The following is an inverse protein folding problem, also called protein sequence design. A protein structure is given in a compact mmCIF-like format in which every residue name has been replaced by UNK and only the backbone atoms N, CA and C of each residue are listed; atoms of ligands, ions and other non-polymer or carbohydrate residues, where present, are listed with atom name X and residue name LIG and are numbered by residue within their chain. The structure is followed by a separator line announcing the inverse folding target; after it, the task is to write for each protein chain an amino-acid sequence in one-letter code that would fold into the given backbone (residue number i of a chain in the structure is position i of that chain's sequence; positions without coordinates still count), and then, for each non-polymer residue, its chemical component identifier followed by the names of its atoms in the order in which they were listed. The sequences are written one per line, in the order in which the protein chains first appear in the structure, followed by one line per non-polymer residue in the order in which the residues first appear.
data_IF_619224567686
#
_entry.id   IF_619224567686
#
_cell.length_a   1.000
_cell.length_b   1.000
_cell.length_c   1.000
_cell.angle_alpha   90.00
_cell.angle_beta   90.00
_cell.angle_gamma   90.00
#
_symmetry.space_group_name_H-M   'P 1'
#
loop_
_entity.id
_entity.type
_entity.pdbx_description
1 polymer ?
#
# COMPACT_ATOMS: atom_id res chain seq x y z
N UNK A 1 -4.69 2.90 31.57
CA UNK A 1 -3.49 3.52 31.49
C UNK A 1 -4.08 4.70 30.31
N UNK A 2 -4.94 4.29 29.00
CA UNK A 2 -6.06 5.04 28.28
C UNK A 2 -6.66 6.25 28.72
N UNK A 3 -7.72 5.25 29.69
CA UNK A 3 -8.26 6.12 30.30
C UNK A 3 -8.23 7.09 31.14
N UNK A 4 -6.61 7.32 31.91
CA UNK A 4 -6.62 8.51 32.51
C UNK A 4 -5.75 9.73 32.04
N UNK A 5 -5.59 9.19 30.13
CA UNK A 5 -5.45 10.34 29.67
C UNK A 5 -6.03 10.99 28.36
N UNK A 6 -7.37 10.04 28.37
CA UNK A 6 -8.27 9.73 26.85
C UNK A 6 -9.01 11.51 27.44
N UNK A 7 -9.17 12.31 28.39
CA UNK A 7 -9.70 13.71 28.35
C UNK A 7 -8.41 14.64 28.36
N UNK A 8 -7.16 14.24 27.95
CA UNK A 8 -6.62 15.59 27.33
C UNK A 8 -6.75 15.65 26.16
N UNK A 9 -7.57 14.74 25.00
CA UNK A 9 -7.76 15.01 23.86
C UNK A 9 -6.35 15.27 23.00
N UNK A 10 -5.38 14.89 23.41
CA UNK A 10 -4.03 14.89 22.50
C UNK A 10 -3.65 13.79 21.88
N UNK A 11 -3.00 13.68 20.65
CA UNK A 11 -2.41 12.58 20.46
C UNK A 11 -1.19 11.82 21.33
N UNK A 12 -1.96 10.59 21.23
CA UNK A 12 -0.96 9.55 22.16
C UNK A 12 0.18 8.66 21.30
N UNK A 13 1.14 8.20 21.99
CA UNK A 13 2.41 7.71 21.62
C UNK A 13 2.32 6.64 22.90
N UNK A 14 2.46 5.51 22.91
CA UNK A 14 3.02 4.37 23.65
C UNK A 14 4.29 3.75 23.99
N UNK A 15 5.26 4.57 24.95
CA UNK A 15 6.72 3.96 25.19
C UNK A 15 6.44 3.27 25.89
N UNK A 16 7.71 2.86 26.32
CA UNK A 16 8.13 2.37 27.37
C UNK A 16 6.98 1.15 27.77
N UNK A 17 6.82 0.40 27.22
CA UNK A 17 6.06 -0.69 27.41
C UNK A 17 6.56 -1.71 27.50
N UNK A 18 6.83 -2.53 28.33
CA UNK A 18 7.60 -3.92 28.46
C UNK A 18 6.96 -4.29 30.09
N UNK A 19 8.37 -5.71 29.93
CA UNK A 19 8.35 -6.37 31.41
C UNK A 19 9.60 -7.38 31.30
N UNK A 20 10.47 -7.14 32.64
CA UNK A 20 11.31 -7.37 32.63
C UNK A 20 11.20 -8.90 32.67
N UNK A 21 11.87 -9.90 32.24
CA UNK A 21 11.47 -11.21 32.25
C UNK A 21 12.72 -11.88 31.40
N UNK A 22 13.31 -12.88 31.99
CA UNK A 22 15.18 -13.22 31.26
C UNK A 22 14.31 -14.91 30.63
N UNK A 23 13.79 -15.47 31.01
CA UNK A 23 13.15 -16.36 30.68
C UNK A 23 11.98 -16.40 29.28
N UNK A 24 11.85 -15.47 29.01
CA UNK A 24 10.61 -14.96 27.80
C UNK A 24 9.59 -15.47 28.52
N UNK A 25 9.27 -15.83 29.46
CA UNK A 25 7.55 -16.74 29.33
C UNK A 25 6.25 -15.93 29.34
N UNK A 26 6.72 -14.44 29.86
CA UNK A 26 5.53 -13.37 30.39
C UNK A 26 5.58 -12.58 29.25
N UNK A 27 6.75 -12.30 28.72
CA UNK A 27 7.05 -11.14 26.90
C UNK A 27 5.60 -11.30 26.06
N UNK A 28 5.40 -12.65 25.60
CA UNK A 28 5.06 -12.34 24.31
C UNK A 28 3.46 -12.31 24.49
N UNK A 29 2.71 -12.69 25.66
CA UNK A 29 1.47 -12.85 25.96
C UNK A 29 1.34 -11.31 26.77
N UNK A 30 1.88 -10.67 27.47
CA UNK A 30 2.40 -8.95 27.44
C UNK A 30 2.10 -8.08 26.39
N UNK A 31 2.95 -8.46 24.99
CA UNK A 31 3.13 -7.71 23.98
C UNK A 31 1.68 -7.92 23.51
N UNK A 32 1.38 -9.11 23.17
CA UNK A 32 -0.18 -9.50 22.78
C UNK A 32 -1.45 -8.65 23.08
N UNK A 33 -1.54 -8.46 24.45
CA UNK A 33 -2.45 -7.83 25.35
C UNK A 33 -2.03 -6.29 24.97
N UNK A 34 -1.76 -6.03 25.42
CA UNK A 34 -1.21 -4.28 25.13
C UNK A 34 -1.21 -3.88 24.11
N UNK A 35 -1.10 -4.97 22.70
CA UNK A 35 -1.09 -4.16 21.59
C UNK A 35 -2.81 -4.45 21.49
N UNK A 36 -3.35 -5.23 21.73
CA UNK A 36 -4.71 -5.90 21.94
C UNK A 36 -5.77 -4.41 22.55
N UNK A 37 -5.34 -4.05 23.64
CA UNK A 37 -5.77 -2.79 24.33
C UNK A 37 -5.39 -1.66 23.32
N UNK A 38 -4.23 -1.39 22.72
CA UNK A 38 -4.04 -0.43 22.04
C UNK A 38 -4.94 -0.53 20.61
N UNK A 39 -5.50 -1.45 20.14
CA UNK A 39 -6.26 -1.55 19.21
C UNK A 39 -8.18 -1.19 19.60
N UNK A 40 -7.99 -1.79 20.51
CA UNK A 40 -9.17 -1.17 21.20
C UNK A 40 -9.31 0.03 21.21
N UNK A 41 -8.36 0.82 21.99
CA UNK A 41 -8.51 2.43 22.28
C UNK A 41 -8.75 3.04 20.89
N UNK A 42 -7.69 2.64 19.93
CA UNK A 42 -7.71 3.15 18.42
C UNK A 42 -9.71 3.21 18.15
N UNK A 43 -10.24 1.73 18.31
CA UNK A 43 -11.39 1.54 18.06
C UNK A 43 -12.18 2.31 18.61
N UNK A 44 -11.70 2.68 19.81
CA UNK A 44 -12.98 3.09 20.51
C UNK A 44 -12.71 5.08 20.50
N UNK A 45 -12.10 5.40 19.70
CA UNK A 45 -11.79 6.70 19.02
C UNK A 45 -10.59 7.50 20.08
N UNK A 46 -9.56 6.60 20.23
CA UNK A 46 -8.72 8.21 20.96
C UNK A 46 -7.56 7.54 19.92
N UNK A 47 -6.62 9.24 19.20
CA UNK A 47 -5.66 9.40 18.17
C UNK A 47 -4.49 8.82 18.64
N UNK A 48 -4.35 7.51 19.20
CA UNK A 48 -2.75 7.02 19.05
C UNK A 48 -2.03 6.70 17.84
N UNK A 49 -1.05 7.11 18.18
CA UNK A 49 -0.24 7.27 16.47
C UNK A 49 1.21 6.51 16.62
N UNK A 50 1.21 5.56 17.65
CA UNK A 50 2.44 5.07 18.17
C UNK A 50 2.70 4.01 19.25
N UNK A 51 3.02 2.78 18.72
CA UNK A 51 3.19 1.95 20.04
C UNK A 51 4.58 1.37 19.96
N UNK A 52 5.88 1.76 21.27
CA UNK A 52 7.20 1.32 21.19
C UNK A 52 7.01 0.61 21.78
N UNK A 53 7.73 -0.72 21.77
CA UNK A 53 8.22 -2.14 22.97
C UNK A 53 9.67 -1.29 23.44
N UNK A 54 9.38 -1.47 24.89
CA UNK A 54 10.17 -1.16 26.19
C UNK A 54 11.86 -1.19 25.13
N UNK A 55 12.38 -2.37 24.84
CA UNK A 55 13.99 -2.01 24.24
C UNK A 55 13.79 -3.21 23.23
N UNK A 56 14.66 -2.84 22.14
CA UNK A 56 15.02 -3.89 21.01
C UNK A 56 15.73 -5.18 21.69
N UNK A 57 17.29 -4.59 22.60
CA UNK A 57 17.53 -5.59 23.29
C UNK A 57 17.90 -5.37 24.76
N UNK A 58 17.97 -6.55 25.27
CA UNK A 58 18.61 -6.20 26.90
C UNK A 58 19.43 -4.80 26.91
N UNK A 59 19.22 -4.29 28.07
CA UNK A 59 19.68 -3.26 28.54
C UNK A 59 20.33 -3.13 29.82
N UNK A 60 21.09 -1.60 30.03
CA UNK A 60 21.35 -1.50 31.27
C UNK A 60 20.32 -0.58 32.21
N UNK A 61 19.72 -1.28 33.19
CA UNK A 61 19.27 -0.08 34.27
C UNK A 61 19.61 0.27 35.12
N UNK A 62 18.85 1.86 35.27
CA UNK A 62 20.07 2.69 36.47
C UNK A 62 20.33 1.70 37.69
N UNK A 63 19.23 1.46 37.94
CA UNK A 63 19.28 0.97 39.97
C UNK A 63 19.65 -0.39 39.60
N UNK A 64 19.17 -1.24 38.45
CA UNK A 64 19.50 -2.64 38.56
C UNK A 64 20.46 -3.24 38.00
N UNK A 65 21.34 -2.60 37.47
CA UNK A 65 22.61 -3.05 36.52
C UNK A 65 21.87 -4.00 35.42
N UNK A 66 22.89 -5.28 35.37
CA UNK A 66 21.92 -6.13 34.21
C UNK A 66 21.46 -7.34 34.80
N UNK A 67 20.68 -6.64 35.64
CA UNK A 67 19.93 -8.19 36.43
C UNK A 67 18.31 -8.30 35.55
N UNK A 68 17.78 -6.94 35.40
CA UNK A 68 16.50 -6.96 34.11
C UNK A 68 16.86 -6.95 32.23
N UNK A 69 15.97 -8.32 32.52
CA UNK A 69 15.89 -7.74 30.39
C UNK A 69 14.88 -7.58 30.40
N UNK A 70 14.68 -6.91 28.76
CA UNK A 70 13.60 -5.91 28.75
C UNK A 70 13.52 -6.35 26.98
N UNK A 71 14.37 -6.99 26.81
CA UNK A 71 14.98 -7.11 25.54
C UNK A 71 14.14 -7.90 24.11
N UNK A 72 13.44 -8.00 23.37
CA UNK A 72 13.22 -8.59 22.60
C UNK A 72 14.20 -9.35 22.00
N UNK A 73 15.84 -9.29 22.01
CA UNK A 73 16.68 -9.55 22.04
C UNK A 73 17.67 -10.03 22.85
N UNK A 74 18.04 -11.56 23.55
CA UNK A 74 18.90 -11.89 24.39
C UNK A 74 20.53 -10.91 24.09
N UNK A 75 21.19 -10.44 24.70
CA UNK A 75 22.27 -10.01 24.93
C UNK A 75 23.28 -11.08 25.63
N UNK A 76 24.47 -11.51 24.89
CA UNK A 76 25.00 -12.00 25.88
C UNK A 76 26.30 -10.80 26.54
N UNK A 77 26.08 -10.47 27.52
CA UNK A 77 26.98 -9.11 27.82
C UNK A 77 28.94 -9.30 27.68
N UNK A 78 29.23 -10.92 27.70
CA UNK A 78 30.73 -11.17 27.55
C UNK A 78 31.23 -11.10 26.15
N UNK A 79 29.90 -11.90 24.93
CA UNK A 79 30.44 -12.06 23.64
C UNK A 79 30.12 -10.95 22.79
N UNK A 80 28.95 -10.15 23.59
CA UNK A 80 28.04 -9.18 22.71
C UNK A 80 27.20 -9.92 21.55
N UNK A 81 27.24 -11.25 21.52
CA UNK A 81 25.83 -12.10 20.69
C UNK A 81 24.57 -11.53 21.08
N UNK A 82 23.41 -11.28 19.99
CA UNK A 82 22.27 -11.24 20.16
C UNK A 82 21.33 -12.35 19.57
N UNK A 83 20.68 -12.81 20.09
CA UNK A 83 19.81 -13.81 20.18
C UNK A 83 18.40 -13.88 20.08
N UNK A 84 17.78 -13.78 19.23
CA UNK A 84 16.22 -13.38 19.07
C UNK A 84 15.76 -14.04 20.13
N UNK A 85 14.39 -13.58 21.26
CA UNK A 85 13.89 -14.14 22.07
C UNK A 85 11.94 -14.45 20.94
N UNK A 86 11.43 -15.35 22.05
CA UNK A 86 10.14 -16.06 21.30
C UNK A 86 9.24 -14.28 21.45
N UNK A 87 9.45 -13.50 22.47
CA UNK A 87 8.56 -12.39 22.16
C UNK A 87 8.76 -12.03 21.10
N UNK A 88 10.42 -11.57 20.93
CA UNK A 88 10.81 -10.54 19.43
C UNK A 88 10.13 -11.44 18.41
N UNK A 89 10.15 -12.69 18.35
CA UNK A 89 9.62 -13.46 16.74
C UNK A 89 8.37 -12.88 16.96
N UNK A 90 7.12 -13.12 18.32
CA UNK A 90 6.05 -13.04 18.04
C UNK A 90 5.40 -11.40 17.65
N UNK A 91 6.66 -10.29 18.40
CA UNK A 91 5.83 -8.97 17.85
C UNK A 91 6.13 -8.74 16.72
N UNK A 92 7.55 -9.30 16.06
CA UNK A 92 7.94 -9.37 14.57
C UNK A 92 6.51 -9.75 13.86
N UNK A 93 6.00 -11.38 13.81
CA UNK A 93 4.82 -11.60 13.42
C UNK A 93 3.61 -10.69 13.24
N UNK A 94 3.52 -10.21 14.51
CA UNK A 94 2.50 -9.31 14.58
C UNK A 94 2.57 -7.95 13.65
N UNK A 95 3.72 -7.14 13.74
CA UNK A 95 3.84 -6.10 12.93
C UNK A 95 3.78 -6.65 11.32
N UNK A 96 4.39 -7.59 10.80
CA UNK A 96 4.14 -8.46 9.74
C UNK A 96 2.80 -8.36 9.34
N UNK A 97 2.17 -9.31 10.39
CA UNK A 97 1.04 -9.60 9.72
C UNK A 97 -0.48 -8.46 9.72
N UNK A 98 0.32 -7.22 10.05
CA UNK A 98 -0.41 -5.94 10.10
C UNK A 98 0.35 -4.97 9.38
N UNK A 99 1.43 -4.92 8.52
CA UNK A 99 1.84 -4.05 7.50
C UNK A 99 0.59 -3.73 7.14
N UNK A 100 0.60 -1.91 6.04
CA UNK A 100 0.45 -2.38 5.00
C UNK A 100 0.40 -2.96 3.76
N UNK A 101 0.42 -3.56 2.63
CA UNK A 101 1.10 -4.21 1.48
C UNK A 101 1.38 -3.08 0.23
N UNK A 102 2.66 -3.93 0.32
CA UNK A 102 3.03 -2.97 -0.79
C UNK A 102 2.51 -2.73 -1.70
N UNK A 103 2.70 -1.09 -2.47
CA UNK A 103 1.85 -0.57 -3.72
C UNK A 103 3.01 -1.02 -4.84
N UNK A 104 1.98 -1.48 -5.85
CA UNK A 104 2.98 -1.76 -7.09
C UNK A 104 2.08 -0.96 -8.23
N UNK A 105 3.12 0.56 -9.09
CA UNK A 105 3.24 1.31 -9.60
C UNK A 105 3.35 0.91 -10.84
N UNK A 106 2.25 1.22 -11.71
CA UNK A 106 2.69 0.95 -13.72
C UNK A 106 2.87 2.31 -13.64
N UNK A 107 4.39 2.45 -14.53
CA UNK A 107 5.07 3.68 -14.63
C UNK A 107 5.60 3.60 -16.20
N UNK A 108 5.34 2.86 -16.83
CA UNK A 108 6.12 1.86 -18.18
C UNK A 108 5.53 2.79 -19.51
N UNK A 109 4.13 3.53 -19.17
CA UNK A 109 3.60 3.70 -20.84
C UNK A 109 4.16 5.29 -21.34
N UNK A 110 3.76 4.93 -22.59
CA UNK A 110 4.52 6.06 -23.57
C UNK A 110 4.18 7.59 -23.80
N UNK A 111 3.20 7.62 -23.05
CA UNK A 111 2.90 9.19 -22.50
C UNK A 111 2.05 9.62 -23.60
N UNK A 112 1.68 9.27 -24.96
CA UNK A 112 1.97 9.40 -25.94
C UNK A 112 0.79 10.99 -26.53
N UNK A 113 -0.41 10.78 -25.55
CA UNK A 113 -1.31 12.21 -25.56
C UNK A 113 -0.82 13.50 -24.91
N UNK A 114 0.02 13.60 -24.15
CA UNK A 114 0.48 14.96 -23.57
C UNK A 114 1.83 15.86 -24.62
N UNK A 115 1.89 15.33 -25.35
CA UNK A 115 2.29 16.16 -26.67
C UNK A 115 4.33 15.99 -26.26
N UNK A 116 4.69 17.08 -26.11
CA UNK A 116 6.34 16.84 -26.56
C UNK A 116 6.82 16.72 -25.27
N UNK A 117 6.04 17.10 -24.02
CA UNK A 117 6.42 16.65 -22.20
C UNK A 117 6.85 15.29 -22.16
N UNK A 118 6.00 14.56 -22.45
CA UNK A 118 6.21 13.12 -22.46
C UNK A 118 6.70 12.21 -23.68
N UNK A 119 7.35 13.31 -24.78
CA UNK A 119 8.74 12.80 -25.54
C UNK A 119 9.87 12.93 -24.93
N UNK A 120 10.30 13.34 -23.70
CA UNK A 120 11.47 13.56 -22.97
C UNK A 120 11.55 13.08 -21.73
N UNK A 121 10.29 12.70 -20.79
CA UNK A 121 10.19 11.92 -19.62
C UNK A 121 9.11 11.38 -19.46
N UNK A 122 9.51 10.15 -18.74
CA UNK A 122 7.98 9.60 -18.15
C UNK A 122 6.73 10.22 -17.84
N UNK A 123 5.47 9.82 -18.03
CA UNK A 123 4.11 10.42 -17.31
C UNK A 123 4.31 10.44 -15.62
N UNK A 124 4.66 9.75 -15.18
CA UNK A 124 5.46 9.55 -13.77
C UNK A 124 5.88 10.68 -13.19
N UNK A 125 7.03 11.24 -13.78
CA UNK A 125 7.77 12.30 -13.87
C UNK A 125 7.26 14.07 -14.20
N UNK A 126 6.34 13.92 -15.30
CA UNK A 126 5.87 15.01 -15.21
C UNK A 126 5.37 15.99 -13.65
N UNK A 127 5.64 16.97 -13.45
CA UNK A 127 5.63 17.72 -12.93
C UNK A 127 4.20 18.47 -12.12
N UNK A 128 3.32 18.19 -10.84
CA UNK A 128 2.71 18.78 -11.11
C UNK A 128 2.90 19.55 -9.34
N UNK A 129 2.62 21.06 -9.88
CA UNK A 129 2.43 22.01 -8.41
C UNK A 129 3.97 21.67 -7.63
N UNK A 130 5.07 21.20 -8.64
CA UNK A 130 6.13 21.66 -8.44
C UNK A 130 6.87 20.29 -7.68
N UNK A 131 6.20 18.84 -8.15
CA UNK A 131 7.19 17.65 -7.53
C UNK A 131 6.29 16.58 -8.53
N UNK A 132 6.88 15.81 -8.84
CA UNK A 132 6.37 14.81 -9.72
C UNK A 132 4.98 14.07 -9.17
N UNK A 133 4.27 13.46 -10.17
CA UNK A 133 2.58 12.81 -10.17
C UNK A 133 3.05 11.82 -8.90
N UNK A 134 4.39 11.17 -9.16
CA UNK A 134 4.47 9.49 -8.53
C UNK A 134 5.22 10.15 -7.26
N UNK A 135 5.28 11.17 -6.62
CA UNK A 135 5.79 11.52 -5.54
C UNK A 135 4.10 11.52 -5.18
N UNK A 136 3.59 12.24 -5.51
CA UNK A 136 2.08 12.64 -5.33
C UNK A 136 1.54 10.87 -4.38
N UNK A 137 1.76 10.21 -5.66
CA UNK A 137 0.75 9.08 -5.43
C UNK A 137 2.22 7.91 -4.14
N UNK A 138 3.10 8.30 -4.05
CA UNK A 138 3.92 7.82 -3.04
C UNK A 138 3.53 8.51 -1.67
N UNK A 139 3.61 9.91 -1.81
CA UNK A 139 3.04 10.51 -0.41
C UNK A 139 1.58 9.81 0.36
N UNK A 140 0.47 9.65 -0.98
CA UNK A 140 -0.41 9.31 -0.10
C UNK A 140 -0.48 7.61 0.52
N UNK A 141 0.22 7.26 -0.44
CA UNK A 141 0.47 5.54 0.02
C UNK A 141 1.02 5.77 1.13
N UNK A 142 2.02 6.58 1.49
CA UNK A 142 2.89 6.61 3.09
C UNK A 142 2.14 7.23 3.58
N UNK A 143 1.23 8.05 3.92
CA UNK A 143 0.37 8.54 4.66
C UNK A 143 -0.60 7.67 5.24
N UNK A 144 -1.13 6.22 4.47
CA UNK A 144 -1.94 5.35 4.69
C UNK A 144 -0.77 3.91 5.20
N UNK A 145 0.71 4.48 5.25
CA UNK A 145 1.55 3.28 6.47
C UNK A 145 1.83 1.94 5.05
N UNK A 146 1.62 2.48 3.53
CA UNK A 146 2.64 1.61 2.24
C UNK A 146 4.77 2.27 2.88
N UNK A 147 5.22 1.12 3.08
CA UNK A 147 6.53 1.84 3.84
C UNK A 147 7.47 0.68 2.59
N UNK A 148 6.68 0.24 1.57
CA UNK A 148 7.27 -0.14 0.47
C UNK A 148 6.78 -0.14 -1.19
N UNK A 149 7.21 0.22 -2.33
CA UNK A 149 6.74 0.42 -3.62
C UNK A 149 7.67 -0.32 -4.13
N UNK A 150 7.20 -0.87 -5.47
CA UNK A 150 7.52 -1.13 -6.96
C UNK A 150 7.33 -0.44 -7.77
N UNK A 151 8.26 0.28 -8.58
CA UNK A 151 7.38 0.54 -10.02
C UNK A 151 7.78 0.14 -10.91
N UNK A 152 7.01 -0.22 -11.64
CA UNK A 152 7.40 -0.75 -12.62
C UNK A 152 7.76 0.38 -14.07
N UNK A 153 8.68 0.16 -14.77
CA UNK A 153 8.94 1.28 -15.48
C UNK A 153 9.36 0.50 -17.09
N UNK A 154 9.34 1.39 -17.78
CA UNK A 154 9.44 1.15 -19.69
C UNK A 154 10.14 2.25 -20.40
N UNK A 155 9.21 2.47 -21.15
CA UNK A 155 9.75 3.94 -21.97
C UNK A 155 10.54 4.71 -20.94
N UNK A 156 11.57 5.32 -21.33
CA UNK A 156 12.68 6.18 -20.42
C UNK A 156 12.75 6.00 -18.76
N UNK A 157 12.75 4.39 -18.53
CA UNK A 157 12.84 4.24 -17.72
C UNK A 157 14.33 4.48 -16.77
N UNK A 158 15.04 4.95 -17.27
CA UNK A 158 16.59 5.42 -16.83
C UNK A 158 16.27 6.91 -15.91
N UNK A 159 15.19 7.65 -16.71
CA UNK A 159 15.22 8.67 -15.62
C UNK A 159 14.75 9.01 -14.35
N UNK A 160 14.25 7.20 -14.04
CA UNK A 160 14.00 7.55 -12.62
C UNK A 160 15.07 7.16 -11.88
N UNK A 161 16.48 6.68 -12.58
CA UNK A 161 17.45 6.77 -11.49
C UNK A 161 17.92 7.70 -10.74
N UNK A 162 18.37 7.27 -9.29
CA UNK A 162 18.37 8.43 -8.00
C UNK A 162 16.96 9.01 -7.74
N UNK A 163 16.02 8.61 -8.11
CA UNK A 163 14.92 9.06 -7.15
C UNK A 163 14.81 7.93 -6.21
N UNK A 164 14.18 8.97 -5.20
CA UNK A 164 13.87 8.72 -3.59
C UNK A 164 12.48 9.32 -3.17
N UNK A 165 12.23 8.79 -2.06
CA UNK A 165 11.02 8.85 -1.12
C UNK A 165 11.44 9.18 0.18
N UNK A 166 11.05 10.13 0.80
CA UNK A 166 11.41 10.37 2.28
C UNK A 166 10.44 9.17 3.08
N UNK A 167 10.86 8.17 3.84
CA UNK A 167 9.58 7.20 4.53
C UNK A 167 9.25 6.35 4.02
N UNK A 168 9.55 5.87 2.83
CA UNK A 168 9.44 4.79 2.02
C UNK A 168 10.62 3.98 0.89
N UNK A 169 10.64 2.83 0.91
CA UNK A 169 11.53 2.32 0.34
C UNK A 169 11.06 2.19 -1.27
N UNK A 170 11.22 2.72 -2.23
CA UNK A 170 10.83 2.44 -3.47
C UNK A 170 11.84 1.95 -4.18
N UNK A 171 11.44 0.59 -5.18
CA UNK A 171 12.41 0.13 -6.12
C UNK A 171 11.70 0.13 -7.55
N UNK A 172 12.40 0.21 -8.24
CA UNK A 172 12.47 0.09 -9.77
C UNK A 172 12.42 -1.69 -10.40
N UNK A 173 11.73 -1.66 -11.41
CA UNK A 173 12.14 -2.71 -11.85
C UNK A 173 11.59 -2.18 -13.89
N UNK A 174 12.55 -2.10 -14.51
CA UNK A 174 12.73 -1.63 -15.92
C UNK A 174 12.35 -3.04 -16.73
N UNK A 175 11.13 -3.17 -17.61
CA UNK A 175 10.75 -4.10 -18.71
C UNK A 175 12.08 -3.83 -19.62
N UNK A 176 12.78 -4.57 -20.39
CA UNK A 176 13.70 -4.42 -21.46
C UNK A 176 13.03 -3.85 -22.54
N UNK A 177 11.90 -4.19 -22.85
CA UNK A 177 10.77 -4.37 -23.99
C UNK A 177 9.69 -3.72 -23.54
N UNK A 178 8.49 -3.32 -24.65
CA UNK A 178 7.24 -3.06 -24.00
C UNK A 178 6.64 -4.28 -23.92
N UNK A 179 5.86 -4.44 -22.39
CA UNK A 179 5.16 -5.63 -22.42
C UNK A 179 3.76 -5.24 -22.12
N UNK A 180 3.32 -4.18 -21.80
CA UNK A 180 2.10 -3.55 -21.62
C UNK A 180 1.66 -4.09 -20.34
N UNK A 181 0.47 -4.04 -19.97
CA UNK A 181 0.32 -4.12 -18.33
C UNK A 181 0.39 -5.22 -17.31
N UNK A 182 -0.43 -6.03 -18.11
CA UNK A 182 -0.35 -7.14 -17.43
C UNK A 182 1.15 -8.01 -17.66
N UNK A 183 1.99 -7.59 -19.03
CA UNK A 183 3.29 -8.43 -19.21
C UNK A 183 4.70 -7.77 -18.31
N UNK A 184 4.59 -6.82 -18.24
CA UNK A 184 5.34 -6.04 -16.53
C UNK A 184 5.28 -6.57 -15.60
N UNK A 185 4.04 -6.78 -15.06
CA UNK A 185 3.51 -7.10 -13.71
C UNK A 185 3.67 -8.75 -14.08
N UNK A 186 3.72 -9.66 -14.91
CA UNK A 186 4.73 -10.70 -14.97
C UNK A 186 5.76 -10.59 -15.22
N UNK A 187 6.74 -9.70 -15.53
CA UNK A 187 7.96 -9.84 -15.48
C UNK A 187 8.72 -9.22 -14.00
N UNK A 188 7.58 -8.83 -13.27
CA UNK A 188 8.14 -8.19 -12.04
C UNK A 188 7.70 -9.97 -10.67
N UNK A 189 7.21 -10.65 -11.25
CA UNK A 189 6.70 -11.40 -10.38
C UNK A 189 7.19 -12.02 -9.34
N UNK A 190 8.68 -11.80 -9.43
CA UNK A 190 9.35 -12.15 -8.16
C UNK A 190 9.72 -11.60 -7.12
N UNK A 191 9.27 -10.53 -7.28
CA UNK A 191 9.48 -8.86 -6.78
C UNK A 191 8.00 -8.22 -5.99
N UNK A 192 6.65 -9.17 -6.05
CA UNK A 192 5.67 -8.72 -5.67
C UNK A 192 5.37 -9.75 -4.54
N UNK A 193 5.19 -9.25 -3.02
CA UNK A 193 4.80 -9.71 -2.21
C UNK A 193 2.73 -10.55 -2.50
N UNK A 194 2.92 -11.35 -1.42
CA UNK A 194 2.17 -12.32 -1.83
C UNK A 194 0.45 -11.38 -2.11
N UNK A 195 0.24 -10.06 -1.20
CA UNK A 195 -1.03 -9.40 -1.59
C UNK A 195 0.12 -7.77 -1.80
N UNK A 196 -0.41 -7.15 -2.65
CA UNK A 196 0.11 -5.63 -2.90
C UNK A 196 -1.46 -5.09 -3.67
N UNK A 197 -1.38 -3.48 -2.87
CA UNK A 197 -1.97 -2.75 -3.84
C UNK A 197 -1.91 -2.22 -4.96
N UNK A 198 -2.44 -2.45 -6.29
CA UNK A 198 -2.18 -1.90 -7.81
C UNK A 198 -2.61 -0.77 -7.87
N UNK A 199 -1.48 0.39 -8.63
CA UNK A 199 -1.65 1.57 -8.94
C UNK A 199 -0.97 1.82 -10.36
N UNK A 200 -1.88 3.42 -10.89
CA UNK A 200 -1.20 3.81 -12.39
C UNK A 200 -0.53 4.67 -11.98
N UNK A 201 0.66 4.88 -12.37
CA UNK A 201 1.51 5.36 -12.76
C UNK A 201 1.28 7.04 -12.77
N UNK A 202 0.14 7.46 -13.75
CA UNK A 202 -0.17 8.54 -14.25
C UNK A 202 -1.91 8.88 -13.61
N UNK A 203 -1.95 8.55 -12.20
CA UNK A 203 -3.73 8.77 -11.66
C UNK A 203 -3.33 8.97 -10.50
N UNK A 204 -4.08 10.19 -9.92
CA UNK A 204 -3.88 10.05 -8.42
C UNK A 204 -5.58 9.97 -7.78
N UNK A 205 -5.09 9.05 -7.14
CA UNK A 205 -6.92 7.77 -6.55
C UNK A 205 -6.47 8.01 -4.99
N UNK A 206 -7.24 9.24 -4.04
CA UNK A 206 -6.67 9.39 -2.89
C UNK A 206 -7.27 8.89 -1.98
N UNK A 207 -8.01 7.45 -2.52
CA UNK A 207 -8.87 6.51 -1.41
C UNK A 207 -8.36 6.36 -0.25
N UNK A 208 -9.37 5.68 0.62
CA UNK A 208 -8.67 5.20 2.18
C UNK A 208 -7.97 3.29 1.63
N UNK A 209 -7.10 3.31 1.54
CA UNK A 209 -6.55 2.20 2.11
C UNK A 209 -7.10 1.02 2.95
N UNK A 210 -7.24 1.20 3.75
CA UNK A 210 -8.13 0.50 4.71
C UNK A 210 -9.33 -0.15 4.98
N UNK A 211 -10.16 0.87 3.99
CA UNK A 211 -11.36 0.38 3.67
C UNK A 211 -11.46 -0.83 2.45
N UNK A 212 -10.78 -0.27 1.84
CA UNK A 212 -10.42 -1.06 0.53
C UNK A 212 -9.44 -2.48 0.94
N UNK A 213 -8.68 -2.49 1.71
CA UNK A 213 -8.68 -3.42 2.38
C UNK A 213 -9.60 -4.66 3.22
N UNK A 214 -10.14 -3.97 4.00
CA UNK A 214 -11.30 -4.37 4.64
C UNK A 214 -12.38 -5.49 3.74
N UNK A 215 -12.91 -4.36 2.64
CA UNK A 215 -13.74 -5.19 1.51
C UNK A 215 -12.66 -6.40 0.86
N UNK A 216 -11.67 -6.38 0.68
CA UNK A 216 -10.81 -7.62 0.22
C UNK A 216 -10.55 -8.67 1.09
N UNK A 217 -10.78 -8.76 2.36
CA UNK A 217 -10.32 -9.45 3.53
C UNK A 217 -11.77 -9.94 3.99
N UNK A 218 -12.67 -9.15 3.94
CA UNK A 218 -13.81 -9.53 3.94
C UNK A 218 -14.71 -10.48 3.01
N UNK A 219 -14.20 -10.43 1.90
CA UNK A 219 -14.96 -10.84 0.59
C UNK A 219 -14.04 -12.09 0.32
N UNK A 220 -12.56 -12.24 0.81
CA UNK A 220 -11.98 -13.25 0.33
C UNK A 220 -11.62 -13.55 -0.99
N UNK A 221 -11.72 -12.75 -1.28
CA UNK A 221 -11.52 -11.79 -3.09
C UNK A 221 -10.37 -12.54 -3.66
N UNK A 222 -9.67 -12.93 -5.10
CA UNK A 222 -8.30 -12.83 -5.02
C UNK A 222 -7.64 -11.61 -5.86
N UNK A 223 -8.98 -10.88 -6.18
CA UNK A 223 -8.75 -9.34 -6.73
C UNK A 223 -9.66 -8.24 -5.90
N UNK A 224 -9.94 -7.54 -5.14
CA UNK A 224 -10.33 -6.43 -4.96
C UNK A 224 -10.45 -5.17 -5.49
N UNK A 225 -11.09 -4.85 -6.70
CA UNK A 225 -11.14 -3.34 -7.31
C UNK A 225 -12.00 -2.22 -6.88
N UNK A 226 -11.90 -1.16 -7.05
CA UNK A 226 -12.42 0.37 -6.28
C UNK A 226 -13.31 0.68 -8.04
N UNK A 227 -14.71 0.86 -7.44
CA UNK A 227 -15.98 1.03 -8.73
C UNK A 227 -16.15 2.20 -8.42
N UNK A 228 -16.62 3.24 -9.06
CA UNK A 228 -17.36 4.33 -8.69
C UNK A 228 -18.67 4.27 -9.38
N UNK A 229 -20.02 4.80 -9.10
CA UNK A 229 -20.93 4.56 -9.92
C UNK A 229 -21.37 6.76 -10.22
N UNK A 230 -20.32 7.28 -10.49
CA UNK A 230 -20.14 8.74 -10.82
C UNK A 230 -19.40 9.12 -11.85
N UNK A 231 -19.47 8.31 -13.05
CA UNK A 231 -18.82 8.29 -13.69
C UNK A 231 -19.30 8.20 -15.40
N UNK A 232 -18.65 9.16 -16.20
CA UNK A 232 -19.09 9.49 -17.99
C UNK A 232 -19.68 8.32 -18.53
N UNK A 233 -18.57 7.45 -18.47
CA UNK A 233 -19.00 6.08 -18.84
C UNK A 233 -18.98 4.95 -18.12
N UNK A 234 -18.91 3.80 -18.02
CA UNK A 234 -19.28 2.79 -17.24
C UNK A 234 -17.92 1.54 -17.91
N UNK A 235 -17.76 1.09 -17.77
CA UNK A 235 -16.51 -0.26 -17.89
C UNK A 235 -16.59 -1.32 -17.07
N UNK A 236 -17.93 -1.40 -16.76
CA UNK A 236 -18.06 -2.70 -15.84
C UNK A 236 -19.84 -3.02 -15.46
N UNK A 237 -19.98 -4.03 -14.98
CA UNK A 237 -21.35 -4.04 -14.48
C UNK A 237 -20.82 -5.47 -12.89
N UNK A 238 -21.17 -4.69 -11.96
CA UNK A 238 -21.37 -5.67 -10.27
C UNK A 238 -22.80 -5.63 -10.20
N UNK A 239 -22.64 -6.76 -9.17
CA UNK A 239 -23.95 -6.80 -8.22
C UNK A 239 -22.91 -7.66 -6.89
N UNK A 240 -23.75 -7.23 -6.10
CA UNK A 240 -23.65 -7.72 -3.80
C UNK A 240 -22.43 -7.85 -3.76
N UNK A 241 -21.42 -7.08 -4.48
CA UNK A 241 -20.18 -6.95 -4.16
C UNK A 241 -19.10 -7.34 -4.81
N UNK A 242 -19.52 -7.87 -6.14
CA UNK A 242 -18.81 -8.87 -7.06
C UNK A 242 -18.85 -8.15 -8.54
N UNK A 243 -17.56 -8.35 -9.46
CA UNK A 243 -17.65 -8.30 -10.75
C UNK A 243 -18.77 -9.16 -11.45
N UNK A 244 -19.75 -8.70 -12.20
CA UNK A 244 -20.46 -9.56 -13.28
C UNK A 244 -19.81 -9.84 -14.10
N UNK A 245 -19.18 -8.62 -15.18
CA UNK A 245 -18.79 -8.17 -16.25
C UNK A 245 -17.97 -7.15 -16.68
N UNK A 246 -16.78 -7.37 -17.59
CA UNK A 246 -15.77 -6.43 -17.55
C UNK A 246 -15.81 -6.17 -19.13
N UNK A 247 -15.86 -4.76 -20.05
CA UNK A 247 -15.98 -4.40 -20.67
C UNK A 247 -15.45 -2.30 -20.92
N UNK A 248 -14.00 -2.58 -21.90
CA UNK A 248 -13.67 -1.19 -22.47
C UNK A 248 -13.99 -1.18 -23.44
N UNK A 249 -14.45 -1.48 -24.38
CA UNK A 249 -14.53 -1.23 -25.32
C UNK A 249 -15.94 -0.79 -25.80
N UNK A 250 -17.01 -1.13 -25.74
CA UNK A 250 -18.58 -1.55 -25.80
C UNK A 250 -19.41 -0.85 -24.70
N UNK A 251 -19.69 0.31 -25.09
CA UNK A 251 -20.64 0.72 -23.77
C UNK A 251 -22.16 0.14 -23.74
N UNK A 252 -22.44 -0.71 -23.42
CA UNK A 252 -24.00 -1.32 -23.31
C UNK A 252 -24.34 -0.50 -21.98
N UNK A 253 -25.99 -0.68 -21.81
CA UNK A 253 -26.48 0.18 -21.09
C UNK A 253 -26.58 -1.12 -19.81
N UNK A 254 -25.97 -2.47 -19.83
CA UNK A 254 -26.09 -2.98 -18.53
C UNK A 254 -24.63 -2.87 -17.45
N UNK A 255 -23.90 -1.96 -18.37
CA UNK A 255 -22.64 -1.71 -17.16
C UNK A 255 -23.42 -0.31 -16.34
N UNK A 256 -22.86 -0.76 -14.92
CA UNK A 256 -23.33 0.39 -14.10
C UNK A 256 -22.26 0.69 -12.65
N UNK A 257 -20.91 0.35 -13.38
CA UNK A 257 -20.05 1.02 -12.84
C UNK A 257 -18.74 0.98 -13.55
N UNK A 258 -17.79 2.12 -13.08
CA UNK A 258 -16.45 2.08 -14.06
C UNK A 258 -15.37 2.03 -12.60
N UNK A 259 -14.24 1.36 -13.33
CA UNK A 259 -13.12 1.12 -12.24
C UNK A 259 -12.29 1.81 -12.12
N UNK A 260 -12.07 2.62 -10.77
CA UNK A 260 -11.26 3.96 -10.52
C UNK A 260 -9.82 3.66 -10.51
N UNK A 261 -9.17 2.35 -11.16
CA UNK A 261 -7.40 2.76 -11.00
C UNK A 261 -6.49 2.01 -9.46
N UNK A 262 -7.29 1.76 -8.88
CA UNK A 262 -6.83 1.09 -7.70
C UNK A 262 -7.75 -0.38 -7.37
N UNK A 263 -6.44 -1.34 -6.86
CA UNK A 263 -6.99 -2.43 -6.49
C UNK A 263 -6.14 -2.78 -5.36
N UNK A 264 -6.66 -3.92 -4.79
CA UNK A 264 -5.70 -5.14 -4.05
C UNK A 264 -5.75 -6.05 -4.83
N UNK A 265 -4.88 -6.98 -4.92
CA UNK A 265 -4.54 -8.03 -5.55
C UNK A 265 -3.90 -9.65 -5.00
N UNK A 266 -4.07 -10.09 -5.03
CA UNK A 266 -2.99 -11.54 -4.73
C UNK A 266 -2.29 -12.03 -5.55
N UNK A 267 -1.01 -12.04 -5.29
CA UNK A 267 -0.25 -12.45 -6.35
C UNK A 267 -0.18 -13.40 -6.98
N UNK A 268 -0.97 -14.51 -6.28
CA UNK A 268 -1.84 -15.87 -7.15
C UNK A 268 -2.59 -15.80 -8.25
N UNK A 269 -3.11 -13.98 -8.50
CA UNK A 269 -4.12 -13.33 -10.24
C UNK A 269 -2.59 -13.58 -11.27
N UNK A 270 -1.49 -13.43 -10.56
CA UNK A 270 -0.36 -12.75 -11.33
C UNK A 270 -0.21 -13.99 -12.05
N UNK A 271 0.18 -15.17 -11.17
CA UNK A 271 0.94 -16.60 -11.82
C UNK A 271 -0.42 -17.24 -12.36
N UNK A 272 -1.81 -16.97 -12.03
CA UNK A 272 -2.61 -17.91 -12.61
C UNK A 272 -3.27 -17.38 -14.20
N UNK A 273 -2.88 -16.17 -13.93
CA UNK A 273 -3.01 -15.60 -15.41
C UNK A 273 -2.18 -14.64 -16.14
N UNK A 274 -0.66 -14.83 -15.93
CA UNK A 274 0.49 -14.08 -16.32
C UNK A 274 0.62 -15.20 -17.23
N UNK A 275 1.43 -14.86 -18.18
CA UNK A 275 2.53 -15.29 -19.58
C UNK A 275 3.55 -14.29 -19.89
N UNK A 276 4.57 -14.96 -20.42
CA UNK A 276 5.92 -14.35 -21.20
C UNK A 276 4.98 -12.93 -22.06
N UNK A 277 5.84 -12.30 -22.34
CA UNK A 277 5.94 -11.32 -23.55
C UNK A 277 4.48 -10.63 -23.44
N UNK A 278 3.95 -9.54 -24.59
CA UNK A 278 3.17 -8.41 -23.98
C UNK A 278 1.88 -8.77 -23.80
N UNK A 279 0.76 -8.54 -23.42
CA UNK A 279 -0.24 -8.32 -23.18
C UNK A 279 -0.90 -7.50 -21.86
N UNK A 280 -1.80 -7.01 -21.91
CA UNK A 280 -2.61 -6.13 -21.03
C UNK A 280 -3.53 -7.00 -20.10
N UNK A 281 -3.11 -6.52 -18.50
CA UNK A 281 -3.50 -6.87 -17.45
C UNK A 281 -5.10 -6.84 -17.56
N UNK A 282 -6.33 -5.48 -17.93
CA UNK A 282 -7.56 -5.25 -17.54
C UNK A 282 -8.37 -5.80 -18.30
N UNK A 283 -7.75 -6.43 -19.90
CA UNK A 283 -8.66 -7.09 -20.95
C UNK A 283 -8.01 -8.63 -21.17
N UNK A 284 -7.12 -8.83 -19.85
CA UNK A 284 -7.14 -10.72 -19.41
C UNK A 284 -7.59 -10.91 -18.12
N UNK A 285 -6.98 -10.00 -16.94
CA UNK A 285 -7.64 -10.59 -15.77
C UNK A 285 -9.36 -10.28 -15.08
N UNK A 286 -9.69 -8.76 -16.07
CA UNK A 286 -10.74 -8.35 -15.57
C UNK A 286 -11.93 -9.32 -16.00
N UNK A 287 -11.90 -9.54 -17.29
CA UNK A 287 -12.99 -10.19 -17.66
C UNK A 287 -12.84 -12.07 -16.77
N UNK A 288 -11.36 -12.59 -16.71
CA UNK A 288 -11.20 -14.09 -16.75
C UNK A 288 -11.84 -13.93 -14.52
N UNK A 289 -11.80 -12.64 -14.19
CA UNK A 289 -12.06 -12.42 -12.65
C UNK A 289 -13.80 -12.53 -12.67
N UNK A 290 -14.73 -12.77 -13.49
CA UNK A 290 -16.09 -12.34 -13.76
C UNK A 290 -16.74 -13.50 -12.29
N UNK A 291 -17.37 -12.98 -11.64
CA UNK A 291 -18.10 -13.53 -10.36
C UNK A 291 -16.57 -13.71 -9.60
N UNK A 292 -16.17 -13.28 -9.46
CA UNK A 292 -14.45 -14.09 -8.50
C UNK A 292 -14.26 -12.10 -7.67
N UNK A 293 -13.71 -11.58 -8.68
CA UNK A 293 -13.04 -10.37 -8.09
C UNK A 293 -14.24 -9.76 -7.26
N UNK A 294 -13.59 -9.21 -6.09
CA UNK A 294 -14.80 -8.51 -5.22
C UNK A 294 -14.98 -6.96 -5.94
N UNK A 295 -15.96 -5.99 -5.71
CA UNK A 295 -15.90 -4.50 -6.18
C UNK A 295 -16.27 -4.10 -4.47
N UNK A 296 -15.22 -2.76 -4.29
CA UNK A 296 -15.03 -1.51 -3.33
C UNK A 296 -15.65 -0.55 -3.78
N UNK A 297 -17.03 -0.02 -3.69
CA UNK A 297 -17.44 1.03 -4.14
C UNK A 297 -17.14 1.90 -3.39
N UNK A 298 -16.60 2.78 -4.12
CA UNK A 298 -15.86 4.36 -3.47
C UNK A 298 -16.14 5.07 -4.63
N UNK A 299 -16.54 6.92 -4.23
CA UNK A 299 -17.17 7.87 -4.75
C UNK A 299 -15.90 8.70 -4.87
N UNK A 300 -14.74 8.54 -4.01
CA UNK A 300 -13.52 9.13 -4.12
C UNK A 300 -12.61 10.03 -5.66
N UNK A 301 -12.90 11.03 -5.81
CA UNK A 301 -12.59 11.67 -7.37
C UNK A 301 -11.12 10.73 -7.32
N UNK A 302 -10.81 10.45 -8.91
CA UNK A 302 -9.61 10.15 -8.92
C UNK A 302 -9.48 11.13 -10.34
N UNK A 303 -7.86 11.31 -10.32
CA UNK A 303 -7.66 12.48 -11.24
C UNK A 303 -6.44 11.75 -12.30
N UNK A 304 -7.04 11.25 -13.17
CA UNK A 304 -5.63 10.93 -14.29
C UNK A 304 -5.28 12.57 -14.66
N UNK A 305 -4.06 12.36 -15.64
CA UNK A 305 -3.30 13.43 -16.48
C UNK A 305 -3.30 12.26 -17.90
N UNK A 306 -4.02 12.05 -18.21
CA UNK A 306 -4.23 11.72 -19.39
C UNK A 306 -3.84 12.67 -20.81
N UNK A 307 -4.70 14.26 -20.35
CA UNK A 307 -4.34 15.04 -21.72
C UNK A 307 -4.30 16.03 -20.92
N UNK A 308 -3.74 17.45 -21.27
CA UNK A 308 -3.19 18.80 -20.87
C UNK A 308 -4.40 19.29 -19.70
N UNK A 309 -5.84 19.18 -20.33
CA UNK A 309 -7.19 19.75 -19.42
C UNK A 309 -7.26 18.77 -18.36
N UNK A 310 -6.89 17.85 -17.98
CA UNK A 310 -6.97 16.84 -16.87
C UNK A 310 -5.87 17.03 -16.29
N UNK A 311 -4.80 17.25 -16.67
CA UNK A 311 -3.32 17.79 -15.77
C UNK A 311 -3.83 19.06 -15.06
N UNK A 312 -4.32 19.69 -15.54
CA UNK A 312 -5.18 21.44 -15.41
C UNK A 312 -5.56 21.58 -14.26
N UNK A 313 -7.03 20.15 -14.23
CA UNK A 313 -7.85 19.80 -13.13
C UNK A 313 -7.07 19.41 -12.33
N UNK A 314 -6.08 18.33 -12.04
CA UNK A 314 -5.07 17.58 -10.78
C UNK A 314 -4.30 18.95 -10.30
N UNK A 315 -4.06 19.92 -11.27
CA UNK A 315 -3.28 21.09 -10.28
C UNK A 315 -4.18 21.53 -9.49
N UNK A 316 -4.86 22.10 -10.50
CA UNK A 316 -6.27 23.18 -9.49
C UNK A 316 -6.98 22.11 -8.15
N UNK A 317 -6.93 20.78 -7.94
CA UNK A 317 -7.10 20.20 -7.12
C UNK A 317 -6.13 19.68 -6.09
N UNK A 318 -5.11 19.98 -5.97
CA UNK A 318 -3.70 19.56 -5.34
C UNK A 318 -3.51 21.09 -4.77
N UNK A 319 -3.86 22.19 -5.39
CA UNK A 319 -3.67 23.56 -5.04
C UNK A 319 -4.64 23.61 -3.85
N UNK A 320 -5.77 23.23 -3.74
CA UNK A 320 -7.17 22.93 -2.49
C UNK A 320 -6.84 22.20 -1.85
N UNK A 321 -6.23 21.04 -1.57
CA UNK A 321 -6.16 19.83 -1.40
C UNK A 321 -4.70 19.89 -0.07
N UNK A 322 -4.79 19.78 1.47
CA UNK A 322 -4.15 19.33 2.31
C UNK A 322 -3.75 17.65 1.81
N UNK A 323 -3.07 16.90 0.71
CA UNK A 323 -2.67 15.91 0.35
C UNK A 323 -1.73 15.86 0.60
#
# INVERSE_FOLDING_TARGET
AFDMVKGLNLPIIVTENGVADDDDDMRPEHIRRHLQVTAEAIADGLDVRGFYHWSLMDNFEWAEGYDQRFGLYHVDFETKQRTLKESGATYASIVKSHRTPQVVIMAGGLGTRLGEVTQRMPKSLVEVNGKPILSHILDWAQRQGCLNALVLTGHLGEQFDGFTHPGMVVNFHQESEPLGTGGALWNARSLLEERFILLWGDDLHPIDYHSLLETHEKAGAPLTMTVTTEHEKMNLKHAEGRLEAYNKTEQTSELNGYESGTSVVEKSVVLDHGKEGAWSWEETVYPALSGKAAVHLDQTAFWDMGTPERLALLEAFLKKSTL
#
